data_IF_115883982297
#
_entry.id   IF_115883982297
#
_cell.length_a   1.000
_cell.length_b   1.000
_cell.length_c   1.000
_cell.angle_alpha   90.00
_cell.angle_beta   90.00
_cell.angle_gamma   90.00
#
_symmetry.space_group_name_H-M   'P 1'
#
loop_
_entity.id
_entity.type
_entity.pdbx_description
1 polymer ?
#
# COMPACT_ATOMS: atom_id res chain seq x y z
N UNK A 1 37.34 18.51 -16.67
CA UNK A 1 37.44 17.91 -16.49
C UNK A 1 36.74 17.79 -16.02
N UNK A 2 36.62 18.08 -16.06
CA UNK A 2 36.17 17.67 -14.99
C UNK A 2 35.31 17.26 -15.38
N UNK A 3 35.33 16.76 -14.49
CA UNK A 3 34.46 16.15 -14.53
C UNK A 3 34.13 16.32 -14.35
N UNK A 4 33.76 15.86 -14.28
CA UNK A 4 32.65 15.44 -13.91
C UNK A 4 32.08 15.12 -13.72
N UNK A 5 32.04 15.19 -13.83
CA UNK A 5 31.30 14.48 -12.89
C UNK A 5 30.91 14.21 -12.51
N UNK A 6 30.67 13.99 -12.64
CA UNK A 6 29.86 14.02 -12.57
C UNK A 6 29.36 13.69 -12.33
N UNK A 7 29.30 13.59 -12.32
CA UNK A 7 28.45 13.21 -12.01
C UNK A 7 28.13 12.34 -11.81
N UNK A 8 27.96 12.07 -12.29
CA UNK A 8 27.21 11.74 -11.62
C UNK A 8 26.47 11.51 -10.91
N UNK A 9 26.48 11.58 -11.14
CA UNK A 9 25.77 11.09 -10.89
C UNK A 9 25.27 10.90 -10.32
N UNK A 10 24.85 10.95 -10.16
CA UNK A 10 24.52 10.65 -9.96
C UNK A 10 23.92 10.56 -9.78
N UNK A 11 23.58 9.64 -10.42
CA UNK A 11 23.20 9.67 -10.21
C UNK A 11 22.27 9.15 -9.31
N UNK A 12 22.29 9.04 -9.65
CA UNK A 12 21.65 8.97 -9.46
C UNK A 12 20.89 8.36 -9.35
N UNK A 13 20.58 8.39 -8.97
CA UNK A 13 20.26 8.53 -8.78
C UNK A 13 19.68 7.63 -8.49
N UNK A 14 19.76 7.31 -8.93
CA UNK A 14 18.89 7.66 -8.79
C UNK A 14 18.32 7.00 -8.15
N UNK A 15 18.19 6.75 -8.51
CA UNK A 15 17.40 6.32 -8.10
C UNK A 15 16.59 5.94 -7.14
N UNK A 16 16.72 5.69 -7.30
CA UNK A 16 16.14 5.31 -7.15
C UNK A 16 15.30 5.32 -6.78
N UNK A 17 14.98 4.72 -6.55
CA UNK A 17 13.93 3.87 -6.57
C UNK A 17 13.15 4.45 -6.13
N UNK A 18 13.45 4.93 -5.35
CA UNK A 18 12.47 5.33 -5.31
C UNK A 18 10.85 5.07 -5.58
N UNK A 19 11.06 4.09 -6.16
CA UNK A 19 10.08 3.52 -6.68
C UNK A 19 8.80 3.75 -6.50
N UNK A 20 8.39 3.87 -4.96
CA UNK A 20 7.40 3.60 -4.58
C UNK A 20 6.71 4.56 -3.65
N UNK A 21 6.45 5.44 -4.51
CA UNK A 21 5.28 6.56 -4.31
C UNK A 21 4.61 6.27 -3.34
N UNK A 22 4.03 6.91 -1.97
CA UNK A 22 2.66 6.53 -1.46
C UNK A 22 1.31 6.80 -2.17
N UNK A 23 0.21 5.84 -1.39
CA UNK A 23 -1.01 6.31 -2.86
C UNK A 23 -1.94 6.79 -1.30
N UNK A 24 -2.86 7.30 -1.84
CA UNK A 24 -3.80 7.70 -1.13
C UNK A 24 -4.99 7.41 -1.42
N UNK A 25 -5.45 6.63 -0.91
CA UNK A 25 -7.39 5.89 -1.25
C UNK A 25 -8.24 6.51 -0.11
N UNK A 26 -9.05 7.82 -0.50
CA UNK A 26 -9.76 8.25 0.64
C UNK A 26 -9.11 8.97 1.72
N UNK A 27 -9.55 8.44 2.91
CA UNK A 27 -8.88 8.62 4.18
C UNK A 27 -7.27 8.01 4.45
N UNK A 28 -7.08 7.42 3.56
CA UNK A 28 -5.98 6.05 3.99
C UNK A 28 -4.87 6.25 2.84
N UNK A 29 -3.61 6.35 3.58
CA UNK A 29 -2.41 6.66 3.10
C UNK A 29 -1.53 5.37 3.60
N UNK A 30 -1.33 4.81 2.02
CA UNK A 30 -0.29 3.76 2.27
C UNK A 30 1.00 3.64 1.69
N UNK A 31 1.72 3.02 2.57
CA UNK A 31 3.26 3.43 2.40
C UNK A 31 3.96 1.88 2.32
N UNK A 32 4.29 1.84 1.56
CA UNK A 32 5.30 0.50 1.66
C UNK A 32 6.77 0.69 2.12
N UNK A 33 7.05 -0.43 3.50
CA UNK A 33 7.85 0.32 4.08
C UNK A 33 9.30 -1.12 3.90
N UNK A 34 9.91 -0.26 4.25
CA UNK A 34 11.63 -1.25 3.73
C UNK A 34 11.51 -2.36 4.20
N UNK A 35 10.74 -3.17 5.12
CA UNK A 35 10.78 -4.55 5.26
C UNK A 35 9.79 -4.79 4.88
N UNK A 36 9.00 -4.73 3.72
CA UNK A 36 7.94 -5.15 3.09
C UNK A 36 6.65 -5.17 3.48
N UNK A 37 6.48 -4.76 4.82
CA UNK A 37 4.97 -4.47 5.29
C UNK A 37 4.39 -3.14 4.63
N UNK A 38 3.12 -3.40 4.65
CA UNK A 38 2.44 -1.80 4.17
C UNK A 38 2.10 -1.44 5.78
N UNK A 39 2.25 0.33 5.30
CA UNK A 39 1.59 0.90 7.11
C UNK A 39 0.50 1.80 6.32
N UNK A 40 -0.71 2.27 7.27
CA UNK A 40 -1.60 2.20 6.43
C UNK A 40 -1.91 3.78 7.59
N UNK A 41 -2.02 4.56 7.11
CA UNK A 41 -1.73 6.26 7.80
C UNK A 41 -0.73 6.03 9.61
N UNK A 42 0.42 5.53 9.10
CA UNK A 42 1.53 4.89 9.57
C UNK A 42 1.56 3.57 10.24
N UNK A 43 0.70 3.14 10.35
CA UNK A 43 -0.02 2.06 11.49
C UNK A 43 0.47 0.42 10.10
N UNK A 44 1.90 -0.21 10.87
CA UNK A 44 1.98 -1.16 10.12
C UNK A 44 1.03 -2.42 10.23
N UNK A 45 0.87 -2.88 9.06
CA UNK A 45 -0.43 -4.11 9.20
C UNK A 45 0.16 -5.14 10.19
N UNK A 46 -0.80 -6.02 10.80
CA UNK A 46 -0.59 -6.94 11.30
C UNK A 46 -0.57 -8.26 10.57
N UNK A 47 -1.18 -8.63 9.49
CA UNK A 47 -1.05 -9.28 8.43
C UNK A 47 -1.38 -8.78 6.93
N UNK A 48 -0.64 -9.82 5.97
CA UNK A 48 -0.22 -9.27 4.68
C UNK A 48 -0.56 -10.27 3.67
N UNK A 49 -1.08 -10.41 3.26
CA UNK A 49 -0.92 -11.40 2.06
C UNK A 49 -1.16 -11.13 0.57
N UNK A 50 -0.49 -11.08 -0.29
CA UNK A 50 -0.32 -10.35 -1.76
C UNK A 50 -0.68 -11.91 -2.78
N UNK A 51 -1.54 -11.46 -3.79
CA UNK A 51 -2.23 -12.35 -4.62
C UNK A 51 -2.22 -11.95 -6.08
N UNK A 52 -1.43 -12.63 -7.08
CA UNK A 52 -1.57 -11.81 -8.03
C UNK A 52 -2.82 -12.38 -9.19
N UNK A 53 -3.27 -11.24 -9.43
CA UNK A 53 -4.67 -11.57 -10.36
C UNK A 53 -4.69 -12.22 -11.78
N UNK A 54 -3.06 -11.73 -12.06
CA UNK A 54 -3.16 -12.59 -13.66
C UNK A 54 -1.84 -13.50 -13.24
N UNK A 55 -1.02 -12.87 -13.98
CA UNK A 55 0.75 -13.78 -14.27
C UNK A 55 1.52 -13.30 -12.94
N UNK A 56 2.24 -14.52 -12.83
CA UNK A 56 3.21 -13.95 -11.28
C UNK A 56 3.92 -12.78 -11.50
N UNK A 57 4.22 -12.07 -10.68
CA UNK A 57 4.62 -10.94 -10.81
C UNK A 57 4.19 -10.02 -11.76
N UNK A 58 2.95 -10.01 -12.04
CA UNK A 58 2.42 -8.63 -12.96
C UNK A 58 1.77 -7.77 -11.93
N UNK A 59 2.21 -6.90 -11.18
CA UNK A 59 2.13 -5.61 -10.19
C UNK A 59 0.78 -5.04 -10.45
N UNK A 60 0.10 -4.87 -11.91
CA UNK A 60 -0.75 -3.98 -12.46
C UNK A 60 -1.83 -4.96 -12.26
N UNK A 61 -2.02 -5.79 -11.52
CA UNK A 61 -3.00 -6.94 -11.40
C UNK A 61 -2.60 -7.78 -10.63
N UNK A 62 -2.94 -7.06 -8.80
CA UNK A 62 -2.56 -7.83 -7.98
C UNK A 62 -3.79 -7.28 -7.13
N UNK A 63 -3.56 -8.06 -5.93
CA UNK A 63 -4.59 -8.18 -4.61
C UNK A 63 -3.48 -8.10 -3.24
N UNK A 64 -3.91 -7.73 -2.21
CA UNK A 64 -3.20 -7.55 -0.95
C UNK A 64 -4.78 -7.76 0.21
N UNK A 65 -4.19 -8.46 0.39
CA UNK A 65 -5.28 -8.46 2.20
C UNK A 65 -4.54 -8.62 3.38
N UNK A 66 -4.89 -7.33 4.20
CA UNK A 66 -4.13 -7.05 4.59
C UNK A 66 -5.20 -6.77 6.53
N UNK A 67 -4.54 -6.80 7.47
CA UNK A 67 -5.37 -6.87 8.65
C UNK A 67 -4.62 -5.87 9.84
N UNK A 68 -5.30 -4.86 10.29
CA UNK A 68 -4.82 -3.96 11.21
C UNK A 68 -5.31 -4.31 12.36
N UNK A 69 -5.28 -5.08 13.29
CA UNK A 69 -5.97 -5.97 14.56
C UNK A 69 -4.83 -6.02 15.83
N UNK A 70 -4.99 -5.13 16.70
CA UNK A 70 -6.03 -3.98 16.73
C UNK A 70 -5.33 -2.68 16.53
N UNK A 71 -5.61 -1.63 15.62
CA UNK A 71 -5.43 -0.50 15.17
C UNK A 71 -5.09 0.58 16.60
N UNK A 72 -4.49 1.52 16.37
CA UNK A 72 -4.47 2.81 17.79
C UNK A 72 -5.87 3.09 18.18
N UNK A 73 -6.88 3.60 17.10
CA UNK A 73 -8.21 3.73 17.94
C UNK A 73 -8.99 2.37 18.52
N UNK A 74 -8.29 1.39 18.67
CA UNK A 74 -8.93 -0.20 19.24
C UNK A 74 -9.85 -1.22 18.37
N UNK A 75 -9.92 -0.45 17.25
CA UNK A 75 -10.77 -1.33 16.39
C UNK A 75 -9.58 -2.38 15.52
N UNK A 76 -10.68 -3.21 15.07
CA UNK A 76 -9.65 -4.12 13.99
C UNK A 76 -10.44 -3.71 12.72
N UNK A 77 -9.38 -3.54 11.75
CA UNK A 77 -9.88 -3.21 10.15
C UNK A 77 -9.15 -4.49 9.55
N UNK A 78 -10.07 -4.90 8.26
CA UNK A 78 -9.55 -5.17 7.37
C UNK A 78 -9.44 -4.60 5.65
N UNK A 79 -8.59 -4.37 4.96
CA UNK A 79 -8.33 -3.90 3.97
C UNK A 79 -7.86 -4.64 2.63
N UNK A 80 -8.61 -4.41 1.82
CA UNK A 80 -7.91 -5.08 0.67
C UNK A 80 -7.73 -4.02 -0.52
N UNK A 81 -6.22 -4.48 -0.52
CA UNK A 81 -5.80 -3.37 -1.97
C UNK A 81 -6.01 -4.33 -3.46
N UNK A 82 -6.47 -3.66 -4.11
CA UNK A 82 -6.86 -4.03 -5.39
C UNK A 82 -6.23 -3.34 -6.63
N UNK A 83 -5.46 -3.57 -7.75
CA UNK A 83 -5.04 -3.02 -8.76
C UNK A 83 -5.20 -4.27 -9.92
N UNK A 84 -6.39 -3.08 -10.67
CA UNK A 84 -6.43 -4.03 -12.41
C UNK A 84 -6.01 -3.21 -12.87
N UNK A 85 -4.95 -3.21 -14.22
CA UNK A 85 -4.87 -2.75 -14.88
C UNK A 85 -3.83 -1.19 -14.69
N UNK A 86 -3.34 -1.37 -13.87
CA UNK A 86 -2.64 -0.39 -13.47
C UNK A 86 -3.87 0.80 -12.51
N UNK A 87 -4.65 0.54 -12.18
CA UNK A 87 -5.98 0.87 -11.33
C UNK A 87 -6.01 0.55 -10.07
N UNK A 88 -6.24 1.70 -9.18
CA UNK A 88 -5.92 0.93 -7.95
C UNK A 88 -7.08 1.26 -6.76
N UNK A 89 -7.62 0.50 -6.11
CA UNK A 89 -8.05 0.91 -5.00
C UNK A 89 -8.33 0.31 -3.96
N UNK A 90 -8.31 0.46 -2.77
CA UNK A 90 -8.56 0.46 -1.38
C UNK A 90 -10.11 -0.37 -1.00
N UNK A 91 -10.49 -0.83 -0.83
CA UNK A 91 -11.67 -1.79 0.11
C UNK A 91 -11.16 -1.75 1.88
N UNK A 92 -12.22 -1.03 2.75
CA UNK A 92 -11.78 -0.88 3.91
C UNK A 92 -13.33 -2.03 4.81
N UNK A 93 -13.15 -2.56 6.13
CA UNK A 93 -14.10 -3.07 6.48
C UNK A 93 -13.46 -3.18 8.11
N UNK A 94 -14.70 -2.54 8.94
CA UNK A 94 -14.50 -2.57 10.41
C UNK A 94 -14.93 -4.47 10.82
N UNK A 95 -13.83 -4.77 11.08
CA UNK A 95 -14.06 -6.39 11.81
C UNK A 95 -14.66 -6.03 12.99
N UNK A 96 -15.42 -7.14 13.24
CA UNK A 96 -16.57 -7.05 14.53
C UNK A 96 -15.66 -7.53 15.34
N UNK A 97 -15.81 -7.85 16.63
CA UNK A 97 -15.38 -8.72 17.76
C UNK A 97 -16.43 -9.42 18.28
N UNK A 98 -17.22 -10.11 17.41
CA UNK A 98 -18.54 -10.84 18.07
C UNK A 98 -18.60 -11.77 16.55
N UNK A 99 -19.71 -12.51 16.45
CA UNK A 99 -20.19 -13.24 15.42
C UNK A 99 -20.90 -12.76 14.32
N UNK A 100 -21.00 -10.99 14.65
CA UNK A 100 -21.20 -10.61 13.46
C UNK A 100 -20.94 -10.50 12.25
N UNK A 101 -21.43 -9.79 10.84
CA UNK A 101 -20.52 -9.58 9.62
C UNK A 101 -19.96 -8.32 10.30
N UNK A 102 -18.84 -8.54 9.32
CA UNK A 102 -17.82 -7.01 9.48
C UNK A 102 -18.64 -6.15 8.86
N UNK A 103 -18.60 -4.89 9.20
CA UNK A 103 -19.34 -3.62 8.46
C UNK A 103 -17.98 -3.45 7.78
N UNK A 104 -18.65 -3.01 6.25
CA UNK A 104 -17.95 -2.39 5.18
C UNK A 104 -18.58 -0.65 5.61
N UNK A 105 -16.65 -0.05 5.48
CA UNK A 105 -16.55 1.41 5.45
C UNK A 105 -17.02 2.00 4.09
N UNK A 106 -16.02 1.52 3.44
CA UNK A 106 -16.37 1.59 2.07
C UNK A 106 -14.94 1.25 1.21
N UNK A 107 -15.24 1.98 -0.18
CA UNK A 107 -13.93 1.78 -1.22
C UNK A 107 -13.59 3.31 -2.20
N UNK A 108 -12.81 3.03 -1.76
CA UNK A 108 -11.53 4.13 -2.10
C UNK A 108 -10.95 4.19 -3.45
N UNK A 109 -11.02 5.07 -4.36
CA UNK A 109 -9.54 4.90 -5.09
C UNK A 109 -8.58 5.39 -4.92
N UNK A 110 -7.55 4.59 -5.51
CA UNK A 110 -6.43 5.29 -4.90
C UNK A 110 -5.19 6.42 -6.21
N UNK A 111 -4.79 7.05 -5.57
CA UNK A 111 -4.06 7.82 -6.38
C UNK A 111 -2.43 8.06 -5.44
N UNK A 112 -1.28 8.09 -6.31
CA UNK A 112 0.04 8.59 -6.37
C UNK A 112 0.38 9.95 -5.50
N UNK A 113 0.72 10.03 -4.22
CA UNK A 113 1.31 11.50 -3.68
C UNK A 113 2.95 11.05 -3.51
N UNK A 114 2.98 12.49 -3.34
CA UNK A 114 4.07 12.78 -2.94
C UNK A 114 4.78 12.26 -1.57
N UNK A 115 5.85 11.34 -1.51
CA UNK A 115 6.47 11.46 0.43
C UNK A 115 6.31 12.47 1.19
#
# INVERSE_FOLDING_TARGET
MKRLELVLTISLILSCPAAFADLQCGGYRLHAADNGWTKINGEQVTSQKIKFLGKKDDWDNVKTDMGLMPSRDGNNYGFEFVKRNGKAFLNVQLLQNSMDAPKIIGSFPCKKVAD
#
